data_IF_749624627037
#
_entry.id   IF_749624627037
#
_cell.length_a   1.000
_cell.length_b   1.000
_cell.length_c   1.000
_cell.angle_alpha   90.00
_cell.angle_beta   90.00
_cell.angle_gamma   90.00
#
_symmetry.space_group_name_H-M   'P 1'
#
loop_
_entity.id
_entity.type
_entity.pdbx_description
1 polymer ?
#
# COMPACT_ATOMS: atom_id res chain seq x y z
N UNK A 1 0.28 20.52 8.60
CA UNK A 1 0.14 19.62 9.41
C UNK A 1 0.25 18.48 9.19
N UNK A 2 0.97 17.00 9.52
CA UNK A 2 1.21 15.72 9.19
C UNK A 2 -0.29 15.53 9.11
N UNK A 3 -0.74 14.69 7.48
CA UNK A 3 -2.08 14.66 8.37
C UNK A 3 -2.10 13.03 8.43
N UNK A 4 -0.74 12.55 8.60
CA UNK A 4 -0.74 10.84 9.23
C UNK A 4 -0.12 10.62 10.32
N UNK A 5 0.03 10.29 11.01
CA UNK A 5 0.78 9.55 11.94
C UNK A 5 2.13 8.33 11.57
N UNK A 6 2.85 8.08 12.08
CA UNK A 6 3.68 7.07 11.69
C UNK A 6 2.74 5.29 11.33
N UNK A 7 2.36 4.69 12.29
CA UNK A 7 1.03 3.50 11.70
C UNK A 7 0.15 4.19 10.09
N UNK A 8 -0.21 5.13 10.51
CA UNK A 8 -1.52 5.85 9.25
C UNK A 8 -0.86 5.81 7.82
N UNK A 9 0.81 6.61 8.10
CA UNK A 9 1.26 6.56 6.93
C UNK A 9 2.00 5.13 6.39
N UNK A 10 2.10 4.37 7.35
CA UNK A 10 2.67 2.85 6.43
C UNK A 10 1.22 2.41 6.26
N UNK A 11 0.06 2.19 6.87
CA UNK A 11 -1.23 1.69 6.37
C UNK A 11 -1.77 2.18 4.84
N UNK A 12 -1.60 3.77 4.49
CA UNK A 12 -1.52 4.56 3.55
C UNK A 12 -0.92 4.33 2.55
N UNK A 13 0.16 4.07 2.58
CA UNK A 13 1.35 3.21 1.67
C UNK A 13 0.97 2.00 1.02
N UNK A 14 0.29 1.03 1.91
CA UNK A 14 -0.03 0.16 1.75
C UNK A 14 -1.70 0.03 0.48
N UNK A 15 -2.20 0.85 1.19
CA UNK A 15 -3.55 1.16 0.48
C UNK A 15 -3.38 2.42 -0.77
N UNK A 16 -2.37 3.12 -1.11
CA UNK A 16 -2.09 3.92 -2.10
C UNK A 16 -1.38 2.60 -3.11
N UNK A 17 -0.63 1.34 -2.41
CA UNK A 17 -0.62 -0.05 -3.43
C UNK A 17 -1.85 -0.58 -3.88
N UNK A 18 -2.32 -0.53 -3.05
CA UNK A 18 -3.90 -1.48 -3.56
C UNK A 18 -4.62 -1.01 -4.31
N UNK A 19 -4.93 0.81 -4.14
CA UNK A 19 -5.70 1.32 -4.83
C UNK A 19 -5.04 1.58 -5.86
N UNK A 20 -4.29 1.07 -6.94
CA UNK A 20 -3.51 1.19 -8.07
C UNK A 20 -3.98 1.82 -9.22
N UNK A 21 -5.37 0.90 -9.46
CA UNK A 21 -6.63 1.17 -10.45
C UNK A 21 -7.56 2.01 -9.70
N UNK A 22 -7.51 2.99 -8.60
CA UNK A 22 -8.76 3.81 -8.50
C UNK A 22 -9.61 3.22 -7.45
N UNK A 23 -9.31 2.09 -7.37
CA UNK A 23 -10.50 1.65 -6.14
C UNK A 23 -9.83 0.67 -5.37
N UNK A 24 -10.02 0.69 -3.61
CA UNK A 24 -9.25 -0.50 -3.33
C UNK A 24 -10.76 -1.48 -2.64
N UNK A 25 -11.01 -2.59 -3.55
CA UNK A 25 -11.72 -3.39 -3.09
C UNK A 25 -11.92 -4.07 -2.04
N UNK A 26 -13.10 -5.20 -1.40
CA UNK A 26 -13.36 -5.18 -0.10
C UNK A 26 -12.29 -6.48 -0.04
N UNK A 27 -11.49 -7.08 -0.92
CA UNK A 27 -10.43 -7.92 -0.73
C UNK A 27 -9.19 -7.79 -0.42
N UNK A 28 -8.97 -6.23 -0.99
CA UNK A 28 -7.60 -5.78 -1.22
C UNK A 28 -7.90 -5.01 0.74
N UNK A 29 -8.72 -4.42 0.71
CA UNK A 29 -9.00 -3.82 2.08
C UNK A 29 -8.61 -5.50 3.34
N UNK A 30 -9.21 -6.42 2.98
CA UNK A 30 -8.97 -7.59 3.65
C UNK A 30 -7.45 -7.88 3.98
N UNK A 31 -6.15 -7.87 2.56
CA UNK A 31 -5.18 -8.29 2.42
C UNK A 31 -4.56 -6.92 3.18
N UNK A 32 -4.68 -5.67 3.03
CA UNK A 32 -3.85 -4.96 3.67
C UNK A 32 -4.12 -4.59 4.99
N UNK A 33 -5.14 -5.13 5.65
CA UNK A 33 -5.52 -4.98 7.25
C UNK A 33 -4.45 -6.37 7.67
N UNK A 34 -4.92 -7.48 6.83
CA UNK A 34 -3.77 -8.78 7.72
C UNK A 34 -2.93 -8.49 7.77
N UNK A 35 -1.81 -7.76 6.36
CA UNK A 35 -0.28 -7.62 6.69
C UNK A 35 -0.03 -6.92 7.52
N UNK A 36 -0.92 -5.25 7.82
CA UNK A 36 -0.63 -4.00 8.61
C UNK A 36 -0.83 -4.88 10.00
N UNK A 37 -1.77 -5.76 10.37
CA UNK A 37 -1.83 -6.07 11.83
C UNK A 37 -1.54 -6.81 12.51
N UNK A 38 -0.49 -7.46 11.73
CA UNK A 38 0.99 -8.53 11.82
C UNK A 38 1.75 -7.92 12.85
N UNK A 39 1.87 -6.25 12.11
CA UNK A 39 3.24 -5.87 12.78
C UNK A 39 2.88 -4.06 14.01
N UNK A 40 1.51 -3.82 13.50
CA UNK A 40 0.75 -2.94 14.39
C UNK A 40 -0.59 -3.06 14.91
N UNK A 41 -0.80 -2.04 15.55
CA UNK A 41 -2.15 -1.84 16.06
C UNK A 41 -2.86 -0.47 15.47
N UNK A 42 -3.97 -0.61 14.98
CA UNK A 42 -4.39 0.62 14.87
C UNK A 42 -6.13 0.61 14.86
N UNK A 43 -6.80 1.21 15.41
CA UNK A 43 -8.07 1.65 15.89
C UNK A 43 -8.60 1.11 14.24
N UNK A 44 -9.81 1.01 14.62
CA UNK A 44 -11.08 1.02 13.17
C UNK A 44 -10.86 2.29 12.77
N UNK A 45 -11.35 3.58 13.73
CA UNK A 45 -11.51 5.19 13.52
C UNK A 45 -9.92 5.27 12.76
N UNK A 46 -8.90 5.17 12.99
CA UNK A 46 -8.08 5.51 12.73
C UNK A 46 -7.89 5.17 10.87
N UNK A 47 -8.21 3.62 11.44
CA UNK A 47 -8.31 2.84 10.07
C UNK A 47 -9.56 3.78 8.51
N UNK A 48 -10.57 4.13 9.03
CA UNK A 48 -11.45 4.97 8.44
C UNK A 48 -10.84 6.27 8.20
N UNK A 49 -10.32 6.73 8.94
CA UNK A 49 -9.64 8.34 8.55
C UNK A 49 -8.67 8.05 7.20
N UNK A 50 -7.83 7.17 7.22
CA UNK A 50 -6.56 6.95 5.93
C UNK A 50 -7.61 6.65 4.97
N UNK A 51 -8.72 5.46 4.80
CA UNK A 51 -9.49 5.41 3.53
C UNK A 51 -10.21 6.49 3.32
N UNK A 52 -10.79 7.84 4.26
CA UNK A 52 -11.54 8.76 3.57
C UNK A 52 -10.64 9.80 3.04
N UNK A 53 -9.20 9.85 3.75
CA UNK A 53 -8.10 10.93 2.74
C UNK A 53 -8.08 10.12 1.70
N UNK A 54 -8.11 9.02 1.96
CA UNK A 54 -7.27 8.08 0.08
C UNK A 54 -9.30 8.81 -0.82
N UNK A 55 -10.54 8.46 -0.48
CA UNK A 55 -11.32 8.41 -1.01
C UNK A 55 -11.36 9.87 -1.36
N UNK A 56 -10.96 11.10 -0.67
CA UNK A 56 -11.33 12.23 -1.18
C UNK A 56 -10.13 12.91 -1.99
N UNK A 57 -8.67 12.01 -1.77
CA UNK A 57 -8.04 12.08 -3.00
C UNK A 57 -7.22 11.27 -3.48
N UNK A 58 -8.29 10.43 -4.34
CA UNK A 58 -7.64 8.65 -4.91
C UNK A 58 -6.90 9.43 -5.92
N UNK A 59 -7.00 10.35 -7.00
CA UNK A 59 -5.70 10.97 -8.00
C UNK A 59 -4.21 10.93 -7.20
N UNK A 60 -4.34 11.97 -5.78
CA UNK A 60 -3.41 12.55 -5.41
C UNK A 60 -2.51 11.94 -4.74
N UNK A 61 -3.59 11.03 -3.83
CA UNK A 61 -3.23 10.25 -2.77
C UNK A 61 -1.87 9.92 -2.40
N UNK A 62 -1.09 9.22 -3.64
CA UNK A 62 0.11 8.60 -3.70
C UNK A 62 1.41 9.86 -3.49
N UNK A 63 0.85 10.96 -4.27
CA UNK A 63 2.02 11.73 -4.36
C UNK A 63 1.98 12.81 -2.38
N UNK A 64 0.46 12.00 -1.65
CA UNK A 64 0.50 12.88 -0.50
C UNK A 64 1.33 11.78 0.30
N UNK A 65 0.91 10.91 0.33
CA UNK A 65 2.08 9.52 1.16
C UNK A 65 3.46 9.96 1.19
N UNK A 66 3.83 10.41 -0.53
CA UNK A 66 5.39 10.22 -1.01
C UNK A 66 5.68 11.62 -0.17
N UNK A 67 5.01 12.98 0.17
CA UNK A 67 5.36 14.01 0.68
C UNK A 67 5.30 13.71 2.20
N UNK A 68 4.49 13.46 2.78
CA UNK A 68 4.75 12.60 4.30
C UNK A 68 5.28 12.03 4.38
N UNK A 69 6.01 11.25 4.06
CA UNK A 69 6.94 9.89 4.29
C UNK A 69 8.14 10.58 4.16
N UNK A 70 8.69 11.64 3.42
CA UNK A 70 10.03 12.95 3.52
C UNK A 70 10.13 13.35 4.45
N UNK A 71 9.21 13.79 5.31
CA UNK A 71 8.95 14.91 6.57
C UNK A 71 9.51 13.90 7.58
N UNK A 72 9.49 12.40 7.53
CA UNK A 72 10.32 11.75 8.71
C UNK A 72 11.46 10.97 8.06
N UNK A 73 12.52 11.30 9.76
CA UNK A 73 13.73 10.74 9.56
C UNK A 73 14.24 9.79 8.49
N UNK A 74 15.25 10.17 8.05
CA UNK A 74 15.80 9.24 6.60
C UNK A 74 16.20 7.72 7.07
N UNK A 75 15.90 7.06 8.35
CA UNK A 75 15.91 6.15 9.23
C UNK A 75 14.56 5.56 8.70
N UNK A 76 13.28 6.06 9.50
CA UNK A 76 12.17 5.64 9.72
C UNK A 76 11.17 5.70 8.29
N UNK A 77 11.75 6.75 7.58
CA UNK A 77 11.19 6.76 5.88
C UNK A 77 11.66 4.93 5.07
N UNK A 78 12.69 4.73 5.48
CA UNK A 78 13.26 3.71 5.01
C UNK A 78 12.34 2.36 6.04
N UNK A 79 12.46 2.34 7.03
CA UNK A 79 11.77 1.40 7.57
C UNK A 79 10.24 1.17 7.31
N UNK A 80 9.62 2.39 6.74
CA UNK A 80 7.45 2.53 6.67
C UNK A 80 7.90 1.89 5.27
N UNK A 81 8.91 2.26 4.62
CA UNK A 81 8.66 1.82 3.17
C UNK A 81 9.53 -0.14 3.11
N UNK A 82 9.85 -0.45 4.08
CA UNK A 82 10.09 -1.99 4.41
C UNK A 82 8.95 -2.49 4.47
N UNK A 83 8.19 -2.16 5.44
CA UNK A 83 6.96 -2.03 5.77
C UNK A 83 5.83 -2.37 5.09
N UNK A 84 5.44 -1.29 4.27
CA UNK A 84 4.82 -1.10 2.84
C UNK A 84 4.95 -2.43 1.61
N UNK A 85 5.91 -2.35 1.40
CA UNK A 85 6.72 -3.30 0.67
C UNK A 85 5.81 -5.04 1.21
N UNK A 86 5.56 -4.81 2.36
CA UNK A 86 5.60 -6.54 2.68
C UNK A 86 4.10 -6.70 2.06
N UNK A 87 3.55 -5.58 1.91
CA UNK A 87 2.26 -5.71 1.49
C UNK A 87 2.04 -7.01 -0.01
N UNK A 88 3.04 -5.90 -0.80
CA UNK A 88 3.36 -6.64 -1.99
C UNK A 88 4.00 -8.38 -2.11
N UNK A 89 5.03 -8.27 -1.04
CA UNK A 89 5.74 -9.79 -0.95
C UNK A 89 4.16 -11.00 -0.68
N UNK A 90 3.54 -10.67 0.46
CA UNK A 90 2.42 -10.79 0.84
C UNK A 90 1.66 -11.51 -0.35
N UNK A 91 1.20 -10.08 -1.57
CA UNK A 91 0.20 -10.61 -2.76
C UNK A 91 1.44 -11.81 -3.30
N UNK A 92 2.56 -11.85 -3.62
CA UNK A 92 3.23 -12.36 -4.57
C UNK A 92 3.52 -14.02 -4.09
N UNK A 93 3.53 -14.29 -3.24
CA UNK A 93 3.53 -15.28 -2.05
C UNK A 93 1.74 -16.01 -2.29
N UNK A 94 0.66 -15.16 -2.03
CA UNK A 94 -0.39 -15.67 -2.65
C UNK A 94 -0.55 -15.92 -3.45
N UNK A 95 -0.26 -15.87 -4.67
CA UNK A 95 -0.38 -15.64 -6.10
C UNK A 95 0.46 -16.88 -6.45
N UNK A 96 1.93 -16.86 -5.82
CA UNK A 96 2.69 -18.27 -6.25
C UNK A 96 2.12 -19.65 -5.54
N UNK A 97 1.31 -19.50 -4.61
CA UNK A 97 1.06 -21.14 -3.44
C UNK A 97 -0.67 -20.92 -4.27
N UNK A 98 -1.22 -20.11 -5.08
CA UNK A 98 -2.52 -20.45 -5.67
C UNK A 98 -2.53 -21.68 -6.87
N UNK A 99 -3.35 -22.46 -6.23
CA UNK A 99 -3.83 -23.86 -7.51
C UNK A 99 -4.44 -23.29 -8.66
N UNK A 100 -4.91 -22.01 -8.86
CA UNK A 100 -5.60 -21.68 -9.86
C UNK A 100 -5.27 -22.14 -10.77
N UNK A 101 -5.98 -22.25 -11.92
CA UNK A 101 -5.51 -22.19 -13.45
C UNK A 101 -5.38 -21.49 -13.60
N UNK A 102 -4.12 -21.09 -14.37
CA UNK A 102 -3.56 -19.94 -14.69
C UNK A 102 -4.04 -19.90 -16.36
N UNK A 103 -5.07 -18.86 -16.85
CA UNK A 103 -5.39 -18.56 -18.23
C UNK A 103 -4.53 -18.71 -19.62
N UNK A 104 -4.87 -19.14 -20.43
CA UNK A 104 -3.60 -18.95 -21.95
C UNK A 104 -3.85 -17.36 -22.34
N UNK A 105 -2.89 -16.68 -21.79
CA UNK A 105 -2.97 -15.21 -22.01
C UNK A 105 -2.21 -13.90 -21.03
N UNK A 106 -2.73 -12.63 -21.11
CA UNK A 106 -2.45 -11.90 -20.26
C UNK A 106 -2.69 -12.39 -18.83
N UNK A 107 -2.36 -12.94 -17.68
CA UNK A 107 -2.42 -13.22 -15.98
C UNK A 107 -3.17 -12.12 -15.68
N UNK A 108 -4.59 -11.61 -15.08
CA UNK A 108 -4.65 -10.32 -14.69
C UNK A 108 -4.20 -10.23 -13.09
N UNK A 109 -4.02 -11.34 -12.42
CA UNK A 109 -3.21 -11.63 -11.23
C UNK A 109 -2.12 -10.74 -11.50
N UNK A 110 -1.17 -11.24 -12.33
CA UNK A 110 -0.07 -10.74 -12.49
C UNK A 110 0.23 -9.39 -12.70
N UNK A 111 -0.86 -8.67 -14.18
CA UNK A 111 -0.56 -7.67 -14.05
C UNK A 111 -1.08 -6.82 -12.92
N UNK A 112 -2.06 -7.16 -12.03
CA UNK A 112 -1.99 -6.44 -11.10
C UNK A 112 -0.59 -6.49 -10.26
N UNK A 113 -0.51 -7.32 -9.48
CA UNK A 113 1.14 -7.36 -8.99
C UNK A 113 2.01 -7.09 -9.58
N UNK A 114 2.33 -6.67 -11.08
CA UNK A 114 3.25 -5.81 -11.37
C UNK A 114 2.93 -3.96 -11.11
N UNK A 115 1.43 -3.84 -11.34
CA UNK A 115 0.96 -2.14 -11.05
C UNK A 115 1.64 -2.33 -9.95
N UNK A 116 1.38 -3.19 -8.37
CA UNK A 116 1.74 -2.60 -7.68
C UNK A 116 3.19 -2.39 -7.04
N UNK A 117 3.83 -3.35 -8.17
CA UNK A 117 5.73 -2.80 -7.26
C UNK A 117 5.66 -1.31 -8.35
N UNK A 118 5.21 -1.04 -9.52
CA UNK A 118 5.41 -0.06 -10.30
C UNK A 118 5.36 1.01 -8.94
N UNK A 119 3.82 1.28 -8.64
CA UNK A 119 3.47 1.99 -7.51
C UNK A 119 4.04 2.66 -6.22
N UNK A 120 4.84 1.18 -6.18
CA UNK A 120 6.07 0.86 -4.81
C UNK A 120 6.98 1.95 -4.95
N UNK A 121 7.56 1.32 -6.40
CA UNK A 121 8.58 1.76 -7.06
C UNK A 121 8.86 3.19 -7.32
N UNK A 122 7.67 3.99 -7.15
CA UNK A 122 7.09 5.37 -7.72
C UNK A 122 7.50 5.94 -6.12
N UNK A 123 6.86 5.29 -4.87
CA UNK A 123 7.11 5.97 -3.47
C UNK A 123 8.33 5.79 -3.20
N UNK A 124 9.48 4.54 -3.27
CA UNK A 124 10.63 4.79 -3.06
C UNK A 124 11.58 6.02 -3.89
N UNK A 125 11.22 5.88 -5.03
CA UNK A 125 11.79 6.78 -6.24
C UNK A 125 11.73 8.54 -5.56
N UNK A 126 10.17 8.87 -5.00
CA UNK A 126 9.88 9.99 -4.38
C UNK A 126 10.38 10.34 -3.21
N UNK A 127 10.45 8.97 -2.59
CA UNK A 127 10.92 9.75 -0.57
C UNK A 127 12.85 10.15 -0.91
N UNK A 128 13.08 9.23 -1.79
CA UNK A 128 14.90 9.27 -2.09
C UNK A 128 15.11 10.30 -2.61
N UNK A 129 14.08 10.81 -3.77
CA UNK A 129 14.69 12.20 -4.53
C UNK A 129 14.05 13.44 -3.88
#
# INVERSE_FOLDING_TARGET
>A
MADFNYKQIIYAGMVAIAGVDGEVDRQERKWVNKVFDNDFNMTRKEKKEVMKIWEDAKEEFTGKVITELKEFHPHDKKEAYKRICQFILFRNNEYNKSYKRREKGIDPEKDQLNRYRERSERIWKGITS
#
